data_IF_878912154901
#
_entry.id   IF_878912154901
#
_cell.length_a   1.000
_cell.length_b   1.000
_cell.length_c   1.000
_cell.angle_alpha   90.00
_cell.angle_beta   90.00
_cell.angle_gamma   90.00
#
_symmetry.space_group_name_H-M   'P 1'
#
loop_
_entity.id
_entity.type
_entity.pdbx_description
1 polymer ?
#
# COMPACT_ATOMS: atom_id res chain seq x y z
N UNK A 1 50.60 10.54 6.30
CA UNK A 1 49.31 10.50 6.00
C UNK A 1 48.38 12.03 5.47
N UNK A 2 49.47 11.59 3.96
CA UNK A 2 49.26 12.47 3.12
C UNK A 2 47.87 13.73 3.17
N UNK A 3 48.06 14.82 2.44
CA UNK A 3 46.92 15.99 2.59
C UNK A 3 46.36 15.30 1.63
N UNK A 4 46.13 14.66 0.91
CA UNK A 4 44.84 14.07 0.17
C UNK A 4 44.00 13.06 0.60
N UNK A 5 44.66 12.22 1.81
CA UNK A 5 43.90 11.38 2.77
C UNK A 5 43.10 12.18 3.59
N UNK A 6 43.57 13.06 4.21
CA UNK A 6 42.75 14.09 5.05
C UNK A 6 41.80 15.30 4.11
N UNK A 7 42.15 15.22 2.91
CA UNK A 7 40.71 15.86 2.27
C UNK A 7 39.64 14.54 2.24
N UNK A 8 40.01 13.54 1.85
CA UNK A 8 38.83 12.57 1.32
C UNK A 8 38.24 12.41 2.67
N UNK A 9 39.22 11.67 4.07
CA UNK A 9 38.32 11.91 5.04
C UNK A 9 37.43 13.18 5.45
N UNK A 10 37.69 14.20 5.42
CA UNK A 10 36.60 15.43 6.13
C UNK A 10 35.87 15.27 5.01
N UNK A 11 36.02 14.87 3.20
CA UNK A 11 34.24 14.82 2.24
C UNK A 11 33.54 13.31 2.61
N UNK A 12 34.39 12.14 3.33
CA UNK A 12 33.42 11.56 3.80
C UNK A 12 32.76 11.87 5.60
N UNK A 13 32.95 12.46 5.83
CA UNK A 13 32.70 12.56 7.27
C UNK A 13 31.29 13.52 6.81
N UNK A 14 31.46 14.67 6.02
CA UNK A 14 30.76 16.11 5.53
C UNK A 14 29.41 15.01 4.77
N UNK A 15 29.79 14.23 4.21
CA UNK A 15 28.89 13.67 3.30
C UNK A 15 28.28 12.54 4.40
N UNK A 16 28.53 11.80 5.27
CA UNK A 16 28.13 11.19 6.28
C UNK A 16 26.75 11.86 7.08
N UNK A 17 27.35 13.40 7.57
CA UNK A 17 26.90 13.92 8.51
C UNK A 17 25.68 14.46 7.42
N UNK A 18 25.63 14.59 6.39
CA UNK A 18 24.76 15.67 5.43
C UNK A 18 23.65 14.45 5.51
N UNK A 19 24.23 12.98 5.40
CA UNK A 19 23.08 11.61 4.99
C UNK A 19 22.42 11.79 6.40
N UNK A 20 23.19 11.74 7.50
CA UNK A 20 22.36 11.78 9.25
C UNK A 20 21.71 12.66 9.29
N UNK A 21 21.63 13.85 8.94
CA UNK A 21 21.08 15.47 8.80
C UNK A 21 19.74 15.15 8.26
N UNK A 22 20.05 14.48 6.99
CA UNK A 22 19.20 14.45 6.06
C UNK A 22 17.93 13.50 6.19
N UNK A 23 18.66 11.86 6.71
CA UNK A 23 17.70 11.04 7.47
C UNK A 23 16.97 11.10 8.85
N UNK A 24 17.55 12.41 9.50
CA UNK A 24 16.60 12.30 10.12
C UNK A 24 15.84 13.58 10.42
N UNK A 25 16.08 14.40 9.21
CA UNK A 25 14.84 15.10 9.25
C UNK A 25 14.16 14.90 8.53
N UNK A 26 13.96 13.79 7.64
CA UNK A 26 13.24 12.60 6.68
C UNK A 26 12.23 12.24 7.00
N UNK A 27 12.76 11.27 8.37
CA UNK A 27 12.09 10.63 9.86
C UNK A 27 11.24 11.10 10.10
N UNK A 28 11.40 12.12 10.67
CA UNK A 28 10.46 13.16 11.44
C UNK A 28 9.10 13.27 11.29
N UNK A 29 8.61 13.41 9.57
CA UNK A 29 7.72 13.35 9.13
C UNK A 29 7.23 11.83 8.42
N UNK A 30 8.17 10.75 8.71
CA UNK A 30 7.35 9.24 8.33
C UNK A 30 6.00 9.39 9.27
N UNK A 31 4.84 9.37 8.62
CA UNK A 31 3.47 8.42 9.35
C UNK A 31 4.15 7.51 9.96
N UNK A 32 3.68 7.09 11.12
CA UNK A 32 3.65 6.30 11.93
C UNK A 32 3.15 5.37 10.88
N UNK A 33 3.33 3.76 10.60
CA UNK A 33 2.42 2.89 10.57
C UNK A 33 0.78 2.92 10.93
N UNK A 34 -0.01 3.35 10.16
CA UNK A 34 -1.35 3.69 10.67
C UNK A 34 -1.93 2.57 11.52
N UNK A 35 -2.26 2.63 12.63
CA UNK A 35 -2.84 1.83 13.63
C UNK A 35 -3.68 1.09 13.87
N UNK A 36 -3.35 -0.43 13.78
CA UNK A 36 -4.26 -1.19 13.05
C UNK A 36 -5.90 -0.74 13.46
N UNK A 37 -6.42 -1.10 12.77
CA UNK A 37 -7.70 -1.04 13.30
C UNK A 37 -8.33 -2.29 13.81
N UNK A 38 -9.42 -1.71 14.82
CA UNK A 38 -9.98 -3.49 15.66
C UNK A 38 -11.07 -4.18 14.70
N UNK A 39 -11.39 -3.46 13.92
CA UNK A 39 -12.48 -4.05 12.34
C UNK A 39 -11.25 -4.88 11.62
N UNK A 40 -10.33 -4.58 11.09
CA UNK A 40 -8.64 -5.13 11.01
C UNK A 40 -8.77 -5.76 11.32
N UNK A 41 -8.50 -6.14 12.59
CA UNK A 41 -8.56 -6.99 13.63
C UNK A 41 -8.92 -8.62 13.48
N UNK A 42 -10.64 -7.98 14.02
CA UNK A 42 -11.82 -9.07 13.73
C UNK A 42 -11.86 -9.41 12.49
N UNK A 43 -11.83 -9.11 10.97
CA UNK A 43 -11.67 -9.33 9.86
C UNK A 43 -10.84 -10.47 9.56
N UNK A 44 -9.44 -10.02 9.93
CA UNK A 44 -8.23 -10.70 10.13
C UNK A 44 -8.48 -12.22 11.15
N UNK A 45 -8.86 -12.45 12.27
CA UNK A 45 -9.11 -13.14 12.98
C UNK A 45 -10.46 -14.07 12.12
N UNK A 46 -11.11 -13.27 11.62
CA UNK A 46 -12.48 -14.57 10.94
C UNK A 46 -11.95 -14.98 9.92
N UNK A 47 -11.37 -14.75 8.77
CA UNK A 47 -9.64 -15.04 7.28
C UNK A 47 -9.21 -16.07 7.83
N UNK A 48 -8.99 -16.26 9.38
CA UNK A 48 -8.02 -17.07 9.92
C UNK A 48 -8.10 -18.45 8.80
N UNK A 49 -8.89 -19.06 8.95
CA UNK A 49 -9.66 -20.49 9.10
C UNK A 49 -10.95 -20.45 7.61
N UNK A 50 -11.03 -19.25 7.40
CA UNK A 50 -11.99 -19.00 6.00
C UNK A 50 -11.42 -18.24 5.26
N UNK A 51 -12.09 -18.14 3.86
CA UNK A 51 -12.04 -17.13 2.90
C UNK A 51 -12.64 -15.63 2.67
N UNK A 52 -13.98 -16.11 3.72
CA UNK A 52 -15.15 -15.22 3.92
C UNK A 52 -15.40 -14.85 5.40
N UNK A 53 -15.32 -13.25 5.45
CA UNK A 53 -15.33 -12.64 6.75
C UNK A 53 -16.79 -11.96 6.70
N UNK A 54 -17.66 -12.20 7.52
CA UNK A 54 -18.75 -11.34 7.34
C UNK A 54 -19.00 -10.61 8.96
N UNK A 55 -18.80 -8.85 8.68
CA UNK A 55 -19.26 -8.93 10.03
C UNK A 55 -20.42 -8.68 10.82
N UNK A 56 -20.69 -8.38 12.11
CA UNK A 56 -21.48 -8.87 12.82
C UNK A 56 -23.02 -7.99 12.85
N UNK A 57 -23.09 -6.57 12.07
CA UNK A 57 -23.58 -5.62 11.47
C UNK A 57 -24.04 -5.43 9.90
N UNK A 58 -23.62 -6.73 9.27
CA UNK A 58 -23.86 -6.69 7.62
C UNK A 58 -24.58 -8.46 8.08
N UNK A 59 -25.13 -9.25 9.02
CA UNK A 59 -25.46 -10.22 9.33
C UNK A 59 -26.99 -10.24 7.85
N UNK A 60 -27.28 -11.54 7.48
CA UNK A 60 -28.24 -11.38 7.06
C UNK A 60 -28.16 -10.66 5.41
N UNK A 61 -26.98 -10.21 5.19
CA UNK A 61 -26.96 -9.37 3.88
C UNK A 61 -26.95 -10.87 2.77
N UNK A 62 -26.06 -11.97 3.48
CA UNK A 62 -25.98 -13.14 2.63
C UNK A 62 -26.45 -14.44 3.27
N UNK A 63 -27.10 -15.47 2.68
CA UNK A 63 -28.01 -16.77 3.25
C UNK A 63 -26.34 -17.62 3.64
N UNK A 64 -26.50 -18.25 4.64
CA UNK A 64 -25.30 -19.36 4.97
C UNK A 64 -24.89 -20.08 3.92
N UNK A 65 -25.86 -20.28 2.78
CA UNK A 65 -25.82 -20.85 1.45
C UNK A 65 -24.94 -20.06 0.61
N UNK A 66 -25.36 -18.95 0.71
CA UNK A 66 -24.42 -18.10 -0.48
C UNK A 66 -22.92 -18.24 0.01
N UNK A 67 -23.03 -17.63 1.64
CA UNK A 67 -21.47 -17.57 1.94
C UNK A 67 -20.84 -18.68 1.87
N UNK A 68 -21.40 -20.05 1.92
CA UNK A 68 -20.59 -21.27 1.84
C UNK A 68 -19.94 -21.23 0.46
N UNK A 69 -20.83 -20.86 -0.78
CA UNK A 69 -20.50 -20.75 -2.30
C UNK A 69 -19.20 -19.94 -2.42
N UNK A 70 -19.59 -18.97 -2.10
CA UNK A 70 -18.14 -18.14 -1.90
C UNK A 70 -16.95 -18.58 -1.20
N UNK A 71 -17.00 -18.81 -0.17
CA UNK A 71 -16.12 -18.98 0.38
C UNK A 71 -15.21 -20.55 -0.47
N UNK A 72 -15.89 -21.69 -0.77
CA UNK A 72 -15.59 -22.65 -1.68
C UNK A 72 -14.63 -21.88 -2.68
N UNK A 73 -15.58 -21.31 -3.59
CA UNK A 73 -14.80 -20.33 -5.04
C UNK A 73 -13.42 -19.36 -3.89
N UNK A 74 -13.50 -18.69 -3.53
CA UNK A 74 -12.69 -17.98 -3.07
C UNK A 74 -11.42 -18.69 -2.27
N UNK A 75 -11.30 -19.92 -2.18
CA UNK A 75 -10.59 -20.68 -1.43
C UNK A 75 -9.74 -21.25 -2.87
N UNK A 76 -10.61 -22.15 -4.11
CA UNK A 76 -10.39 -22.51 -5.05
C UNK A 76 -9.40 -21.64 -6.15
N UNK A 77 -10.09 -20.53 -6.40
CA UNK A 77 -9.32 -19.72 -7.05
C UNK A 77 -7.38 -19.13 -6.97
N UNK A 78 -6.72 -19.08 -7.72
CA UNK A 78 -5.51 -18.87 -7.79
C UNK A 78 -5.19 -17.84 -8.69
N UNK A 79 -4.25 -17.05 -8.46
CA UNK A 79 -4.45 -16.37 -6.53
C UNK A 79 -5.60 -16.76 -6.29
N UNK A 80 -5.65 -17.29 -4.16
CA UNK A 80 -6.77 -17.26 -3.52
C UNK A 80 -7.72 -15.83 -3.43
N UNK A 81 -8.51 -15.95 -3.26
CA UNK A 81 -9.75 -14.82 -3.26
C UNK A 81 -9.76 -14.16 -1.36
N UNK A 82 -10.28 -13.54 -0.97
CA UNK A 82 -10.74 -12.98 0.24
C UNK A 82 -11.87 -11.77 0.67
N UNK A 83 -12.88 -12.30 0.99
CA UNK A 83 -14.10 -11.84 0.95
C UNK A 83 -14.05 -11.20 2.05
N UNK A 84 -14.55 -10.02 2.58
CA UNK A 84 -14.99 -8.75 4.09
C UNK A 84 -16.29 -8.04 3.76
N UNK A 85 -17.01 -8.89 4.25
CA UNK A 85 -18.68 -8.25 4.15
C UNK A 85 -18.75 -7.78 5.14
N UNK A 86 -19.32 -6.17 4.99
CA UNK A 86 -19.78 -4.86 5.96
C UNK A 86 -20.27 -3.87 5.46
N UNK A 87 -20.17 -3.06 6.82
CA UNK A 87 -21.53 -1.94 5.93
C UNK A 87 -20.03 -0.45 6.01
N UNK A 88 -20.07 0.00 4.65
CA UNK A 88 -19.86 1.08 4.38
C UNK A 88 -19.83 2.22 5.84
N UNK A 89 -18.24 2.65 6.42
CA UNK A 89 -18.59 3.77 7.75
C UNK A 89 -17.31 4.96 7.80
N UNK A 90 -17.85 5.88 8.02
CA UNK A 90 -17.02 6.63 7.92
C UNK A 90 -16.06 6.75 8.96
N UNK A 91 -16.39 6.41 10.23
CA UNK A 91 -15.98 5.89 11.66
C UNK A 91 -15.44 4.88 11.76
N UNK A 92 -14.84 4.16 10.61
CA UNK A 92 -14.19 2.98 10.60
C UNK A 92 -12.66 2.87 10.94
N UNK A 93 -12.24 4.38 11.01
CA UNK A 93 -10.82 4.20 11.67
C UNK A 93 -9.76 4.11 10.12
N UNK A 94 -10.28 3.96 9.16
CA UNK A 94 -9.62 3.76 7.52
C UNK A 94 -9.91 4.93 6.86
N UNK A 95 -8.94 5.67 6.17
CA UNK A 95 -9.36 6.69 5.06
C UNK A 95 -9.50 5.83 3.58
N UNK A 96 -9.15 4.73 3.37
CA UNK A 96 -9.47 3.90 2.22
C UNK A 96 -9.42 2.11 2.46
N UNK A 97 -10.67 1.97 1.26
CA UNK A 97 -10.80 0.45 1.51
C UNK A 97 -9.50 -0.42 1.55
N UNK A 98 -8.80 -0.24 0.95
CA UNK A 98 -7.94 -0.63 0.44
C UNK A 98 -6.75 -0.49 1.28
N UNK A 99 -6.64 0.51 2.84
CA UNK A 99 -5.39 0.47 3.75
C UNK A 99 -5.92 -0.97 4.41
N UNK A 100 -7.47 -0.95 4.98
CA UNK A 100 -7.91 -2.30 5.83
C UNK A 100 -7.68 -3.31 5.34
N UNK A 101 -7.98 -3.48 3.76
CA UNK A 101 -7.68 -4.92 3.48
C UNK A 101 -6.43 -4.77 3.20
N UNK A 102 -5.35 -4.33 3.24
CA UNK A 102 -3.32 -4.61 3.22
C UNK A 102 -3.50 -4.92 4.31
N UNK A 103 -3.95 -4.29 5.73
CA UNK A 103 -3.60 -4.56 7.07
C UNK A 103 -4.43 -6.13 7.36
N UNK A 104 -5.59 -5.97 6.76
CA UNK A 104 -5.93 -7.78 6.72
C UNK A 104 -5.02 -9.02 6.62
N UNK A 105 -4.72 -8.56 5.11
CA UNK A 105 -3.64 -9.47 4.49
C UNK A 105 -2.27 -9.37 5.45
N UNK A 106 -2.07 -8.36 5.80
CA UNK A 106 -0.47 -8.51 6.63
C UNK A 106 -0.91 -8.94 7.98
N UNK A 107 -2.14 -8.68 8.18
CA UNK A 107 -2.46 -9.26 10.00
C UNK A 107 -2.85 -11.46 10.03
N UNK A 108 -3.16 -11.81 8.37
CA UNK A 108 -3.44 -12.99 8.19
C UNK A 108 -1.97 -13.59 7.52
N UNK A 109 -0.96 -13.14 7.03
CA UNK A 109 0.43 -13.36 5.98
C UNK A 109 -0.42 -14.34 5.29
N UNK A 110 -1.51 -14.55 4.31
CA UNK A 110 -2.35 -14.90 3.28
C UNK A 110 -2.15 -14.06 2.07
N UNK A 111 -1.35 -14.61 1.25
CA UNK A 111 -1.13 -13.43 -0.64
C UNK A 111 -2.38 -14.20 -0.81
N UNK A 112 -2.90 -13.22 -1.60
CA UNK A 112 -3.98 -13.11 -2.59
C UNK A 112 -4.98 -11.73 -3.02
N UNK A 113 -6.15 -12.10 -3.44
CA UNK A 113 -6.40 -10.76 -3.90
C UNK A 113 -7.96 -10.46 -2.51
N UNK A 114 -7.77 -9.68 -1.79
CA UNK A 114 -8.59 -9.05 -1.26
C UNK A 114 -9.61 -8.23 -1.31
N UNK A 115 -11.38 -8.75 -1.48
CA UNK A 115 -12.21 -7.73 -1.69
C UNK A 115 -13.12 -7.19 -0.36
N UNK A 116 -13.24 -6.23 -0.73
CA UNK A 116 -14.43 -5.77 0.00
C UNK A 116 -15.78 -5.32 -0.43
N UNK A 117 -16.76 -6.12 0.62
CA UNK A 117 -17.96 -5.82 -0.26
C UNK A 117 -18.91 -5.24 0.76
N UNK A 118 -19.17 -3.92 0.41
CA UNK A 118 -19.83 -3.20 1.29
C UNK A 118 -21.60 -3.22 0.74
N UNK A 119 -22.65 -3.27 1.17
CA UNK A 119 -24.13 -3.00 1.02
C UNK A 119 -24.44 -1.43 0.24
N UNK A 120 -24.56 -1.22 -1.11
CA UNK A 120 -24.84 -0.10 -1.30
C UNK A 120 -23.53 1.04 -1.37
N UNK A 121 -22.57 0.02 -1.76
CA UNK A 121 -21.04 0.62 -2.77
C UNK A 121 -20.49 -0.24 -3.39
N UNK A 122 -19.73 0.69 -4.12
CA UNK A 122 -18.55 0.14 -4.75
C UNK A 122 -18.18 -0.89 -3.96
N UNK A 123 -17.89 -1.97 -5.20
CA UNK A 123 -16.15 -3.07 -4.84
C UNK A 123 -15.20 -2.49 -4.68
N UNK A 124 -14.21 -3.14 -3.85
CA UNK A 124 -13.27 -2.68 -3.70
C UNK A 124 -12.17 -4.11 -3.04
N UNK A 125 -11.36 -3.61 -4.17
CA UNK A 125 -10.34 -4.56 -3.96
C UNK A 125 -8.50 -4.45 -4.09
N UNK A 126 -7.64 -5.50 -2.95
CA UNK A 126 -6.85 -4.69 -3.62
C UNK A 126 -5.78 -6.25 -3.46
N UNK A 127 -4.82 -6.78 -4.10
CA UNK A 127 -3.56 -7.55 -4.23
C UNK A 127 -2.79 -7.19 -2.71
N UNK A 128 -2.71 -8.41 -1.76
CA UNK A 128 -1.59 -8.50 -1.31
C UNK A 128 -0.79 -9.66 -1.19
N UNK A 129 0.43 -9.33 -0.94
CA UNK A 129 1.61 -10.46 -1.17
C UNK A 129 2.00 -10.89 -2.42
N UNK A 130 1.27 -10.72 -3.81
CA UNK A 130 1.18 -10.88 -4.73
C UNK A 130 1.58 -9.62 -5.74
N UNK A 131 2.36 -9.58 -7.20
CA UNK A 131 2.32 -8.59 -7.88
C UNK A 131 2.30 -9.38 -9.51
N UNK A 132 0.70 -9.40 -9.62
CA UNK A 132 0.34 -9.72 -11.28
C UNK A 132 -0.17 -8.82 -12.15
N UNK A 133 -0.72 -9.65 -13.29
CA UNK A 133 -1.69 -8.79 -14.19
C UNK A 133 -2.75 -7.53 -13.35
N UNK A 134 -2.70 -6.51 -13.81
CA UNK A 134 -3.85 -5.46 -13.14
C UNK A 134 -4.85 -5.89 -12.69
N UNK A 135 -5.65 -6.33 -11.96
CA UNK A 135 -7.00 -6.50 -11.96
C UNK A 135 -7.32 -5.55 -10.67
N UNK A 136 -9.07 -5.13 -11.00
CA UNK A 136 -9.74 -4.16 -10.47
C UNK A 136 -10.76 -4.52 -10.45
N UNK A 137 -11.57 -4.90 -9.19
CA UNK A 137 -13.25 -4.60 -9.19
C UNK A 137 -13.40 -3.44 -9.39
N UNK A 138 -14.57 -2.87 -10.15
CA UNK A 138 -15.18 -2.15 -10.42
C UNK A 138 -17.27 -1.95 -10.14
N UNK A 139 -17.52 -0.99 -9.70
CA UNK A 139 -18.77 -0.92 -9.85
C UNK A 139 -19.66 -1.35 -8.54
N UNK A 140 -20.70 -0.63 -8.14
CA UNK A 140 -21.32 -1.44 -7.07
C UNK A 140 -22.45 -2.47 -7.24
N UNK A 141 -22.58 -3.16 -6.50
CA UNK A 141 -23.34 -4.71 -6.92
C UNK A 141 -24.97 -4.28 -6.80
N UNK A 142 -25.17 -3.42 -6.58
CA UNK A 142 -26.52 -2.90 -6.45
C UNK A 142 -26.92 -1.69 -7.72
N UNK A 143 -25.89 -1.22 -8.37
CA UNK A 143 -26.36 -0.55 -9.39
C UNK A 143 -27.49 -0.46 -10.38
N UNK A 144 -28.47 -1.10 -10.51
CA UNK A 144 -29.71 -0.92 -11.03
C UNK A 144 -30.88 -2.03 -10.41
N UNK A 145 -30.84 -2.00 -8.58
CA UNK A 145 -31.82 -2.57 -7.73
C UNK A 145 -31.55 -2.48 -6.65
N UNK A 146 -32.83 -2.92 -6.06
CA UNK A 146 -32.90 -3.52 -4.71
C UNK A 146 -32.26 -4.67 -4.33
N UNK A 147 -31.01 -4.73 -3.21
CA UNK A 147 -29.89 -5.94 -2.73
C UNK A 147 -31.04 -7.28 -2.57
N UNK A 148 -30.71 -8.10 -3.50
CA UNK A 148 -31.24 -9.70 -3.75
C UNK A 148 -30.48 -10.36 -2.78
N UNK A 149 -29.14 -10.42 -2.57
CA UNK A 149 -28.30 -11.20 -1.99
C UNK A 149 -27.89 -12.20 -2.94
N UNK A 150 -28.65 -13.10 -3.79
CA UNK A 150 -28.63 -13.99 -5.39
C UNK A 150 -27.80 -13.59 -5.98
N UNK A 151 -28.39 -12.34 -6.92
CA UNK A 151 -27.56 -11.17 -7.71
C UNK A 151 -25.74 -11.34 -7.34
N UNK A 152 -25.98 -10.51 -6.42
CA UNK A 152 -25.03 -10.23 -5.86
C UNK A 152 -23.51 -11.16 -5.63
N UNK A 153 -24.22 -12.38 -4.96
CA UNK A 153 -23.92 -13.82 -5.24
C UNK A 153 -23.01 -14.40 -5.94
N UNK A 154 -23.82 -14.01 -7.58
CA UNK A 154 -23.49 -14.23 -8.66
C UNK A 154 -22.34 -13.64 -9.14
N UNK A 155 -22.61 -12.18 -9.02
CA UNK A 155 -21.25 -11.63 -9.45
C UNK A 155 -19.96 -11.58 -9.01
N UNK A 156 -20.57 -11.77 -7.55
CA UNK A 156 -19.06 -11.83 -6.84
C UNK A 156 -18.59 -13.23 -7.11
N UNK A 157 -18.79 -14.23 -7.62
CA UNK A 157 -18.45 -15.34 -8.04
C UNK A 157 -18.06 -14.79 -9.56
N UNK A 158 -18.39 -14.48 -10.33
CA UNK A 158 -18.05 -13.79 -11.98
C UNK A 158 -16.89 -13.51 -11.45
N UNK A 159 -16.30 -12.29 -10.74
CA UNK A 159 -15.61 -11.62 -10.11
C UNK A 159 -13.95 -12.52 -9.58
N UNK A 160 -14.83 -13.29 -8.71
CA UNK A 160 -13.77 -14.43 -8.69
C UNK A 160 -13.06 -15.51 -9.24
N UNK A 161 -14.03 -15.85 -10.49
CA UNK A 161 -13.51 -16.66 -11.42
C UNK A 161 -12.77 -15.93 -12.25
N UNK A 162 -12.76 -14.67 -12.57
CA UNK A 162 -12.46 -13.62 -13.43
C UNK A 162 -10.65 -13.36 -12.72
N UNK A 163 -10.61 -13.44 -11.71
CA UNK A 163 -9.06 -13.65 -11.19
C UNK A 163 -8.45 -15.14 -11.09
N UNK A 164 -9.38 -16.35 -11.25
CA UNK A 164 -8.84 -17.02 -11.25
C UNK A 164 -8.01 -17.70 -12.27
N UNK A 165 -6.53 -18.18 -12.24
CA UNK A 165 -5.78 -18.48 -13.06
C UNK A 165 -5.03 -17.11 -13.89
N UNK A 166 -5.09 -15.70 -13.24
CA UNK A 166 -4.37 -14.99 -13.42
C UNK A 166 -2.85 -15.05 -13.40
N UNK A 167 -2.04 -14.15 -14.31
CA UNK A 167 -0.40 -14.33 -14.06
C UNK A 167 0.07 -13.87 -12.58
N UNK A 168 0.55 -14.44 -11.92
CA UNK A 168 1.10 -13.20 -10.95
C UNK A 168 2.18 -13.97 -9.92
N UNK A 169 3.61 -12.98 -9.46
CA UNK A 169 4.08 -13.35 -8.79
C UNK A 169 4.19 -13.50 -7.09
N UNK A 170 4.94 -14.22 -6.18
CA UNK A 170 4.51 -13.73 -4.55
C UNK A 170 5.75 -12.70 -4.68
N UNK A 171 5.36 -11.89 -3.77
CA UNK A 171 6.54 -10.54 -3.39
C UNK A 171 5.12 -9.95 -2.33
N UNK A 172 6.28 -8.83 -1.95
CA UNK A 172 6.33 -7.76 -0.64
C UNK A 172 5.22 -7.01 -2.14
N UNK A 173 4.16 -6.83 -1.58
CA UNK A 173 3.05 -6.01 -1.96
C UNK A 173 3.60 -4.93 -2.48
N UNK A 174 3.26 -4.55 -4.13
CA UNK A 174 3.69 -3.58 -4.70
C UNK A 174 2.16 -2.43 -5.09
N UNK A 175 0.95 -3.02 -4.13
CA UNK A 175 0.11 -2.01 -4.36
C UNK A 175 0.70 -0.58 -4.76
N UNK A 176 0.28 0.15 -5.19
CA UNK A 176 1.27 1.59 -6.00
C UNK A 176 1.75 2.18 -5.04
N UNK A 177 2.64 1.69 -4.26
CA UNK A 177 3.64 2.64 -3.53
C UNK A 177 4.34 3.93 -4.34
N UNK A 178 3.59 4.40 -5.22
CA UNK A 178 4.70 5.03 -6.45
C UNK A 178 5.20 6.82 -5.15
N UNK A 179 4.75 6.77 -4.16
CA UNK A 179 5.63 7.29 -3.33
C UNK A 179 5.32 7.18 -1.77
N UNK A 180 5.28 6.02 -1.38
CA UNK A 180 4.76 5.66 -0.22
C UNK A 180 5.50 4.58 0.59
N UNK A 181 6.60 3.86 -0.31
CA UNK A 181 7.56 2.38 0.89
C UNK A 181 8.87 3.19 0.99
N UNK A 182 9.16 2.27 2.21
CA UNK A 182 10.84 2.79 2.15
C UNK A 182 11.81 2.93 1.04
N UNK A 183 11.73 2.27 -0.21
CA UNK A 183 11.97 2.59 -1.78
C UNK A 183 11.81 3.35 -2.49
N UNK A 184 10.33 3.94 -2.47
CA UNK A 184 9.65 5.16 -2.64
C UNK A 184 10.54 6.34 -1.69
N UNK A 185 10.50 6.42 -0.40
CA UNK A 185 11.07 7.30 0.07
C UNK A 185 12.71 7.89 -0.10
N UNK A 186 13.47 5.98 -0.54
CA UNK A 186 14.71 6.85 -1.13
C UNK A 186 15.26 7.03 -2.38
N UNK A 187 14.26 6.72 -2.90
CA UNK A 187 14.38 7.13 -4.65
C UNK A 187 13.73 8.47 -5.05
N UNK A 188 12.94 8.76 -4.24
CA UNK A 188 12.62 10.08 -3.91
C UNK A 188 13.33 11.29 -3.26
N UNK A 189 14.25 10.35 -2.08
CA UNK A 189 15.49 11.21 -1.78
C UNK A 189 16.42 11.55 -2.28
N UNK A 190 16.75 10.37 -3.33
CA UNK A 190 17.84 10.53 -4.38
C UNK A 190 17.32 11.44 -5.23
N UNK A 191 16.38 11.70 -5.84
CA UNK A 191 15.91 12.58 -7.08
C UNK A 191 16.39 14.04 -6.17
N UNK A 192 15.64 14.03 -5.08
CA UNK A 192 15.52 15.79 -4.44
C UNK A 192 17.11 15.82 -4.32
N UNK A 193 17.90 14.65 -3.98
CA UNK A 193 18.86 14.93 -2.78
C UNK A 193 19.80 15.57 -4.53
N UNK A 194 19.53 14.88 -5.49
CA UNK A 194 20.85 15.10 -7.10
C UNK A 194 20.20 15.62 -7.60
N UNK A 195 18.96 16.68 -7.90
CA UNK A 195 18.47 18.06 -8.19
C UNK A 195 18.88 18.66 -7.25
N UNK A 196 19.12 18.79 -5.89
CA UNK A 196 18.84 20.29 -5.05
C UNK A 196 20.73 20.00 -4.69
N UNK A 197 21.01 19.04 -4.71
CA UNK A 197 22.91 18.53 -4.54
C UNK A 197 23.46 19.35 -5.44
N UNK A 198 22.64 18.57 -7.15
CA UNK A 198 23.46 19.30 -8.23
C UNK A 198 23.82 20.59 -8.98
N UNK A 199 22.34 21.19 -8.31
CA UNK A 199 22.45 22.64 -8.90
C UNK A 199 22.77 23.80 -7.68
N UNK A 200 22.32 23.17 -6.10
CA UNK A 200 22.54 24.40 -5.23
C UNK A 200 23.89 23.92 -4.84
N UNK A 201 24.57 22.91 -5.11
CA UNK A 201 26.48 22.64 -4.81
C UNK A 201 27.23 23.27 -6.04
N UNK A 202 26.80 23.38 -7.06
CA UNK A 202 27.69 24.88 -7.82
C UNK A 202 27.47 26.03 -8.12
N UNK A 203 26.33 26.15 -7.67
CA UNK A 203 25.93 27.67 -7.70
C UNK A 203 26.48 27.98 -6.06
N UNK A 204 26.41 27.70 -5.07
CA UNK A 204 27.70 27.95 -4.04
C UNK A 204 29.03 28.27 -4.02
N UNK A 205 29.57 27.06 -4.45
CA UNK A 205 30.98 27.03 -4.87
C UNK A 205 31.33 27.85 -6.34
N UNK A 206 30.50 27.89 -6.80
CA UNK A 206 30.85 28.75 -7.93
C UNK A 206 30.53 30.63 -7.55
N UNK A 207 29.53 31.01 -6.41
CA UNK A 207 29.71 32.27 -5.83
C UNK A 207 31.00 32.53 -4.75
N UNK A 208 31.42 31.41 -3.84
CA UNK A 208 32.13 31.58 -3.19
C UNK A 208 33.65 31.60 -3.72
N UNK A 209 34.05 30.58 -5.18
CA UNK A 209 35.04 31.43 -5.80
C UNK A 209 34.82 32.72 -6.79
N UNK A 210 33.87 33.03 -6.97
CA UNK A 210 34.02 34.59 -7.63
C UNK A 210 34.02 35.50 -6.56
N UNK A 211 33.71 35.34 -5.53
CA UNK A 211 33.81 36.40 -4.00
C UNK A 211 35.14 36.24 -4.15
N UNK A 212 35.94 34.83 -3.75
CA UNK A 212 37.22 34.88 -3.48
C UNK A 212 38.09 35.46 -4.83
N UNK A 213 37.72 35.54 -6.01
CA UNK A 213 38.52 35.81 -7.15
C UNK A 213 38.90 37.08 -7.27
N UNK A 214 37.63 38.24 -6.71
CA UNK A 214 37.87 39.43 -6.31
C UNK A 214 38.57 40.20 -5.39
N UNK A 215 38.34 39.48 -4.24
CA UNK A 215 39.40 40.05 -3.21
C UNK A 215 40.73 39.89 -3.61
N UNK A 216 41.15 38.85 -4.19
CA UNK A 216 42.66 39.02 -4.82
C UNK A 216 42.96 39.75 -5.93
N UNK A 217 42.32 40.58 -6.27
CA UNK A 217 42.21 41.83 -7.24
C UNK A 217 42.22 43.23 -6.68
N UNK A 218 41.95 43.21 -5.48
CA UNK A 218 42.07 44.29 -5.13
C UNK A 218 43.43 44.27 -3.81
#
# INVERSE_FOLDING_TARGET
MSRRLRGLLITLVCALAGVAVAWWAATRGVPAEPEVTERARAAAEGLRDSHVYVDPSADGVFTEAELSRLDAAAAASDPQAFLVVWPDSPEAGYRFSSDVLGQIGRLTSRPGLYIEVSPGADLSSVDVGITGEYFSVYGALDDDGEWTSARETARLLEEIEANDGREYELGVDTSSHYWGGTGGTITAGLLIGVLSGGVAGPLILGGWFAVRRRRTRT
#
